data_IF_488108307317
#
_entry.id   IF_488108307317
#
_cell.length_a   1.000
_cell.length_b   1.000
_cell.length_c   1.000
_cell.angle_alpha   90.00
_cell.angle_beta   90.00
_cell.angle_gamma   90.00
#
_symmetry.space_group_name_H-M   'P 1'
#
loop_
_entity.id
_entity.type
_entity.pdbx_description
1 polymer ?
#
# COMPACT_ATOMS: atom_id res chain seq x y z
N UNK A 1 3.43 -9.21 -3.37
CA UNK A 1 2.19 -8.82 -4.73
C UNK A 1 2.33 -10.29 -5.79
N UNK A 2 3.28 -9.82 -6.39
CA UNK A 2 3.96 -11.21 -7.11
C UNK A 2 4.95 -12.27 -6.74
N UNK A 3 4.19 -13.58 -6.77
CA UNK A 3 5.16 -15.03 -6.58
C UNK A 3 4.24 -16.29 -6.53
N UNK A 4 4.33 -17.21 -6.57
CA UNK A 4 3.52 -18.07 -6.49
C UNK A 4 2.71 -18.27 -4.97
N UNK A 5 1.47 -18.70 -4.87
CA UNK A 5 0.41 -18.45 -3.76
C UNK A 5 0.00 -16.93 -3.70
N UNK A 6 0.61 -15.68 -4.16
CA UNK A 6 0.20 -14.22 -4.21
C UNK A 6 -0.93 -14.00 -4.68
N UNK A 7 -1.41 -12.84 -4.88
CA UNK A 7 -2.16 -12.12 -5.82
C UNK A 7 -1.96 -12.03 -7.37
N UNK A 8 -0.69 -12.28 -7.60
CA UNK A 8 0.15 -11.97 -8.94
C UNK A 8 1.05 -13.04 -9.08
N UNK A 9 0.47 -13.94 -9.75
CA UNK A 9 1.24 -15.10 -9.77
C UNK A 9 2.61 -15.14 -11.02
N UNK A 10 2.73 -13.86 -11.57
CA UNK A 10 3.93 -13.35 -12.24
C UNK A 10 4.81 -12.61 -11.91
N UNK A 11 5.90 -12.24 -12.45
CA UNK A 11 6.59 -11.24 -12.53
C UNK A 11 6.07 -9.59 -12.22
N UNK A 12 6.47 -8.33 -11.57
CA UNK A 12 6.28 -7.39 -12.51
C UNK A 12 6.73 -6.49 -10.98
N UNK A 13 6.45 -4.88 -11.73
CA UNK A 13 7.03 -4.38 -10.78
C UNK A 13 5.73 -3.33 -9.94
N UNK A 14 6.06 -2.79 -8.65
CA UNK A 14 5.15 -2.10 -8.21
C UNK A 14 5.66 -1.07 -7.75
N UNK A 15 4.62 0.03 -7.39
CA UNK A 15 5.05 1.32 -7.69
C UNK A 15 4.33 1.70 -6.29
N UNK A 16 4.56 2.50 -4.91
CA UNK A 16 3.97 3.14 -3.70
C UNK A 16 4.05 4.38 -4.00
N UNK A 17 3.31 5.03 -3.74
CA UNK A 17 2.94 6.54 -3.34
C UNK A 17 2.84 6.71 -1.91
N UNK A 18 3.65 7.36 -1.32
CA UNK A 18 3.36 7.65 0.41
C UNK A 18 3.67 9.44 0.22
N UNK A 19 2.56 9.44 1.75
CA UNK A 19 2.68 10.73 1.99
C UNK A 19 4.10 10.87 2.64
N UNK A 20 4.74 12.29 2.43
CA UNK A 20 5.66 13.07 2.96
C UNK A 20 5.50 13.53 4.42
N UNK A 21 4.56 13.44 4.82
CA UNK A 21 4.24 13.84 6.32
C UNK A 21 5.16 12.27 7.20
N UNK A 22 4.76 12.69 8.74
CA UNK A 22 5.54 11.74 9.94
C UNK A 22 4.70 10.58 9.84
N UNK A 23 3.40 10.23 9.16
CA UNK A 23 2.30 9.32 9.28
C UNK A 23 2.51 7.99 8.12
N UNK A 24 3.60 8.93 7.13
CA UNK A 24 4.08 7.65 6.16
C UNK A 24 3.01 6.79 5.40
N UNK A 25 1.66 7.29 4.95
CA UNK A 25 0.62 6.53 4.44
C UNK A 25 0.59 6.59 2.98
N UNK A 26 0.42 5.01 2.33
CA UNK A 26 0.23 4.74 1.36
C UNK A 26 -0.59 5.19 0.31
N UNK A 27 -0.65 6.21 -0.05
CA UNK A 27 -1.94 6.54 -0.88
C UNK A 27 -2.47 6.22 -2.70
N UNK A 28 -1.39 5.72 -3.27
CA UNK A 28 -1.49 5.10 -4.37
C UNK A 28 -0.80 3.64 -4.35
N UNK A 29 -1.19 2.64 -5.20
CA UNK A 29 -0.34 1.76 -5.37
C UNK A 29 -0.81 1.62 -7.11
N UNK A 30 0.73 1.36 -7.77
CA UNK A 30 0.20 1.01 -9.14
C UNK A 30 1.29 -0.60 -9.15
N UNK A 31 0.54 -1.54 -10.26
CA UNK A 31 1.20 -3.04 -10.08
C UNK A 31 1.47 -3.01 -11.13
N UNK A 32 2.30 -3.06 -12.23
CA UNK A 32 2.55 -3.44 -13.84
C UNK A 32 2.81 -5.13 -13.64
N UNK A 33 2.11 -5.84 -14.62
CA UNK A 33 2.85 -7.15 -15.61
C UNK A 33 2.45 -7.17 -16.39
N UNK A 34 3.23 -8.22 -17.17
CA UNK A 34 3.02 -8.76 -18.22
C UNK A 34 1.96 -8.34 -18.94
N UNK A 35 0.60 -8.84 -18.22
CA UNK A 35 -0.80 -9.14 -19.24
C UNK A 35 -1.48 -7.78 -18.75
N UNK A 36 -0.63 -6.52 -18.28
CA UNK A 36 -1.45 -5.06 -17.44
C UNK A 36 -0.96 -4.44 -16.71
N UNK A 37 -2.13 -3.53 -16.24
CA UNK A 37 -2.03 -2.68 -14.83
C UNK A 37 -2.94 -2.63 -13.75
N UNK A 38 -2.77 -2.37 -12.79
CA UNK A 38 -3.93 -2.45 -11.45
C UNK A 38 -3.36 -1.33 -10.83
N UNK A 39 -4.08 -0.30 -11.09
CA UNK A 39 -4.14 1.18 -9.88
C UNK A 39 -4.74 1.02 -9.00
N UNK A 40 -4.74 1.19 -7.93
CA UNK A 40 -4.94 1.37 -6.29
C UNK A 40 -5.28 3.10 -6.06
N UNK A 41 -6.02 3.87 -5.82
CA UNK A 41 -5.98 4.67 -4.80
C UNK A 41 -6.71 4.56 -3.71
N UNK A 42 -6.33 5.34 -2.66
CA UNK A 42 -6.68 5.34 -1.42
C UNK A 42 -7.67 6.68 -1.07
N UNK A 43 -9.28 6.23 -0.74
CA UNK A 43 -10.08 7.67 -1.28
C UNK A 43 -10.19 8.26 -0.02
N UNK A 44 -10.28 7.80 1.29
CA UNK A 44 -10.80 7.80 2.69
C UNK A 44 -9.79 6.80 3.71
N UNK A 45 -8.95 7.44 4.56
CA UNK A 45 -8.24 6.54 5.90
C UNK A 45 -8.93 7.03 7.48
N UNK A 46 -9.58 6.29 7.85
CA UNK A 46 -9.77 6.03 9.32
C UNK A 46 -8.46 5.93 9.86
N UNK A 47 -7.79 6.87 10.00
CA UNK A 47 -6.53 6.44 11.17
C UNK A 47 -6.64 7.19 12.68
N UNK A 48 -6.85 6.01 13.52
CA UNK A 48 -6.70 5.94 14.33
C UNK A 48 -5.25 5.30 15.11
N UNK A 49 -5.28 6.66 15.76
CA UNK A 49 -3.62 6.47 16.52
C UNK A 49 -3.49 5.41 17.53
N UNK A 50 -2.34 4.74 17.88
CA UNK A 50 -2.63 3.66 18.87
C UNK A 50 -2.95 4.66 19.87
N UNK A 51 -3.64 3.67 20.74
CA UNK A 51 -3.46 3.92 22.29
C UNK A 51 -2.32 4.21 22.81
N UNK A 52 -1.88 5.18 22.93
CA UNK A 52 0.04 4.56 23.60
C UNK A 52 -1.15 5.31 25.31
N UNK A 53 -1.03 3.82 25.97
CA UNK A 53 -1.29 3.52 27.71
C UNK A 53 -0.61 4.65 28.26
N UNK A 54 -0.77 5.60 28.94
CA UNK A 54 0.09 6.83 29.66
C UNK A 54 0.26 5.45 30.91
N UNK A 55 1.49 5.52 31.36
CA UNK A 55 2.28 5.32 32.30
C UNK A 55 1.45 6.11 33.74
N UNK A 56 0.74 5.56 34.51
CA UNK A 56 0.79 6.29 35.83
C UNK A 56 1.95 5.86 36.72
#
# INVERSE_FOLDING_TARGET
VFGKNRLIEQEGSLILWITDDARRLPVRAQIDFELGKIEVKLRQINYQPPVVAKAK
#
